data_IF_997114242074
#
_entry.id   IF_997114242074
#
_cell.length_a   1.000
_cell.length_b   1.000
_cell.length_c   1.000
_cell.angle_alpha   90.00
_cell.angle_beta   90.00
_cell.angle_gamma   90.00
#
_symmetry.space_group_name_H-M   'P 1'
#
loop_
_entity.id
_entity.type
_entity.pdbx_description
1 polymer ?
#
# COMPACT_ATOMS: atom_id res chain seq x y z
N UNK A 1 -9.47 -43.17 86.07
CA UNK A 1 -9.60 -42.64 85.20
C UNK A 1 -8.66 -41.81 84.43
N UNK A 2 -8.00 -42.31 83.60
CA UNK A 2 -6.56 -41.66 83.14
C UNK A 2 -7.00 -40.93 81.66
N UNK A 3 -7.01 -39.57 82.05
CA UNK A 3 -7.03 -38.47 81.05
C UNK A 3 -5.55 -38.17 79.90
N UNK A 4 -6.31 -38.75 78.76
CA UNK A 4 -5.01 -39.02 77.73
C UNK A 4 -5.27 -37.02 76.98
N UNK A 5 -3.54 -36.52 76.78
CA UNK A 5 -3.50 -35.50 76.28
C UNK A 5 -4.14 -35.47 74.71
N UNK A 6 -4.82 -34.54 74.03
CA UNK A 6 -5.63 -34.65 72.93
C UNK A 6 -4.37 -34.05 71.98
N UNK A 7 -3.75 -34.89 70.72
CA UNK A 7 -2.96 -34.56 69.85
C UNK A 7 -3.75 -33.16 69.18
N UNK A 8 -2.62 -32.35 68.75
CA UNK A 8 -3.37 -31.11 67.94
C UNK A 8 -3.13 -31.69 66.40
N UNK A 9 -4.58 -31.29 65.80
CA UNK A 9 -4.54 -31.42 64.18
C UNK A 9 -4.07 -30.49 63.70
N UNK A 10 -3.57 -31.12 62.51
CA UNK A 10 -2.26 -30.51 61.55
C UNK A 10 -2.87 -29.54 60.88
N UNK A 11 -2.89 -28.31 61.15
CA UNK A 11 -3.58 -26.49 60.58
C UNK A 11 -3.34 -27.46 58.66
N UNK A 12 -4.68 -27.47 58.17
CA UNK A 12 -4.39 -27.93 56.28
C UNK A 12 -3.95 -26.25 56.04
N UNK A 13 -2.82 -26.53 55.30
CA UNK A 13 -2.14 -25.51 54.62
C UNK A 13 -3.38 -25.31 53.32
N UNK A 14 -3.72 -24.01 53.45
CA UNK A 14 -4.41 -23.79 52.40
C UNK A 14 -3.29 -23.22 51.24
N UNK A 15 -3.33 -24.07 50.00
CA UNK A 15 -2.50 -24.24 48.73
C UNK A 15 -3.14 -22.64 48.14
N UNK A 16 -1.98 -21.85 48.04
CA UNK A 16 -1.97 -20.67 47.47
C UNK A 16 -1.99 -21.42 46.04
N UNK A 17 -3.39 -20.43 45.08
CA UNK A 17 -3.47 -20.77 44.02
C UNK A 17 -2.74 -20.41 43.03
N UNK A 18 -1.97 -21.13 42.20
CA UNK A 18 -1.29 -19.96 41.05
C UNK A 18 -1.61 -18.82 40.97
N UNK A 19 -0.67 -17.73 40.74
CA UNK A 19 -1.06 -17.07 40.12
C UNK A 19 -1.32 -17.05 39.04
N UNK A 20 -3.05 -16.45 38.23
CA UNK A 20 -3.29 -16.64 36.80
C UNK A 20 -2.64 -16.30 35.83
N UNK A 21 -2.08 -17.69 34.99
CA UNK A 21 -0.98 -17.52 33.87
C UNK A 21 -1.99 -17.31 32.66
N UNK A 22 -1.20 -16.89 31.56
CA UNK A 22 -1.44 -16.53 30.52
C UNK A 22 -1.84 -17.58 29.65
N UNK A 23 -1.13 -18.74 30.09
CA UNK A 23 -1.48 -20.01 29.79
C UNK A 23 -2.37 -20.54 30.00
N UNK A 24 -3.49 -20.06 30.93
CA UNK A 24 -4.84 -20.50 31.30
C UNK A 24 -5.88 -19.90 30.99
N UNK A 25 -5.56 -18.49 29.85
CA UNK A 25 -6.47 -18.15 28.80
C UNK A 25 -6.42 -18.96 27.44
N UNK A 26 -7.80 -18.78 26.69
CA UNK A 26 -7.75 -19.49 25.60
C UNK A 26 -7.42 -18.67 24.30
N UNK A 27 -6.28 -19.59 23.24
CA UNK A 27 -5.90 -18.89 22.59
C UNK A 27 -6.36 -17.50 21.57
N UNK A 28 -8.21 -17.81 21.37
CA UNK A 28 -8.64 -16.70 20.28
C UNK A 28 -8.83 -15.29 21.43
N UNK A 29 -9.06 -15.46 23.06
CA UNK A 29 -9.44 -14.66 23.56
C UNK A 29 -8.06 -13.76 23.61
N UNK A 30 -6.81 -14.46 23.77
CA UNK A 30 -5.29 -14.07 23.87
C UNK A 30 -5.08 -12.99 22.64
N UNK A 31 -5.78 -13.92 21.37
CA UNK A 31 -5.13 -13.36 20.09
C UNK A 31 -6.55 -11.77 19.75
N UNK A 32 -7.33 -11.86 20.18
CA UNK A 32 -8.22 -10.81 20.81
C UNK A 32 -7.26 -9.34 21.19
N UNK A 33 -7.08 -9.62 22.32
CA UNK A 33 -6.24 -8.78 23.34
C UNK A 33 -5.32 -8.11 22.73
N UNK A 34 -4.00 -9.45 22.02
CA UNK A 34 -3.14 -8.89 21.24
C UNK A 34 -3.38 -7.76 19.83
N UNK A 35 -4.62 -8.36 19.42
CA UNK A 35 -5.12 -7.44 18.47
C UNK A 35 -5.10 -5.83 18.81
N UNK A 36 -5.68 -5.49 19.56
CA UNK A 36 -5.70 -4.21 19.91
C UNK A 36 -4.66 -3.46 20.69
N UNK A 37 -3.40 -4.12 20.62
CA UNK A 37 -1.73 -3.44 21.13
C UNK A 37 -1.12 -3.29 19.26
N UNK A 38 -1.04 -1.84 19.44
CA UNK A 38 0.07 -1.38 18.35
C UNK A 38 0.90 -2.21 17.24
N UNK A 39 0.85 -2.68 16.60
CA UNK A 39 1.35 -3.66 15.69
C UNK A 39 3.15 -3.27 15.97
N UNK A 40 3.71 -2.05 16.22
CA UNK A 40 4.83 -1.67 16.64
C UNK A 40 5.43 -2.84 18.11
N UNK A 41 4.67 -3.05 18.68
CA UNK A 41 5.14 -3.76 19.92
C UNK A 41 5.18 -5.07 19.41
N UNK A 42 4.79 -5.56 18.50
CA UNK A 42 4.81 -7.10 18.26
C UNK A 42 5.71 -7.91 17.97
N UNK A 43 6.92 -7.15 17.77
CA UNK A 43 8.16 -7.50 18.21
C UNK A 43 8.87 -7.60 19.63
N UNK A 44 8.81 -6.73 20.44
CA UNK A 44 8.73 -6.42 21.69
C UNK A 44 8.03 -7.96 22.14
N UNK A 45 7.13 -7.99 22.33
CA UNK A 45 5.78 -8.83 22.74
C UNK A 45 6.07 -10.46 21.84
N UNK A 46 6.57 -10.47 20.93
CA UNK A 46 6.89 -11.98 20.39
C UNK A 46 7.81 -12.33 21.10
N UNK A 47 9.11 -11.74 21.74
CA UNK A 47 10.41 -12.27 22.37
C UNK A 47 9.89 -12.64 24.16
N UNK A 48 8.64 -12.57 24.26
CA UNK A 48 8.61 -12.87 25.56
C UNK A 48 7.85 -13.94 26.22
N UNK A 49 7.00 -14.75 25.09
CA UNK A 49 6.85 -16.07 25.18
C UNK A 49 6.90 -17.23 23.81
N UNK A 50 7.17 -18.32 23.81
CA UNK A 50 7.43 -19.19 22.46
C UNK A 50 5.44 -19.53 22.18
N UNK A 51 4.40 -18.83 22.91
CA UNK A 51 3.01 -18.73 22.76
C UNK A 51 2.74 -17.26 22.11
N UNK A 52 3.30 -16.12 22.71
CA UNK A 52 3.32 -15.11 22.13
C UNK A 52 3.64 -15.00 20.34
N UNK A 53 5.05 -15.82 20.56
CA UNK A 53 5.66 -15.54 18.65
C UNK A 53 4.98 -16.37 18.17
N UNK A 54 4.07 -17.70 18.42
CA UNK A 54 3.74 -18.64 17.41
C UNK A 54 1.93 -17.50 17.18
N UNK A 55 1.18 -17.12 18.07
CA UNK A 55 0.55 -16.49 17.72
C UNK A 55 0.61 -14.88 16.93
N UNK A 56 1.62 -14.12 16.97
CA UNK A 56 1.97 -13.27 15.93
C UNK A 56 2.40 -13.53 14.91
N UNK A 57 2.74 -14.81 14.65
CA UNK A 57 3.25 -15.54 13.18
C UNK A 57 1.74 -16.05 12.69
N UNK A 58 0.27 -15.91 13.29
CA UNK A 58 -0.39 -16.50 12.75
C UNK A 58 -1.50 -15.76 11.98
N UNK A 59 -1.68 -16.14 11.15
CA UNK A 59 -3.10 -14.95 10.24
C UNK A 59 -3.77 -14.62 11.01
N UNK A 60 -4.10 -15.66 12.36
CA UNK A 60 -5.35 -14.99 13.21
C UNK A 60 -5.75 -14.11 14.03
N UNK A 61 -4.00 -13.16 13.98
CA UNK A 61 -4.11 -11.99 14.92
C UNK A 61 -4.42 -11.08 13.79
N UNK A 62 -4.09 -11.07 12.29
CA UNK A 62 -4.76 -10.02 11.83
C UNK A 62 -5.77 -9.97 11.04
N UNK A 63 -6.61 -11.12 11.27
CA UNK A 63 -7.94 -11.46 10.99
C UNK A 63 -8.50 -10.66 12.05
N UNK A 64 -8.02 -10.41 13.60
CA UNK A 64 -8.83 -10.52 14.55
C UNK A 64 -8.42 -8.67 14.83
N UNK A 65 -7.48 -8.30 14.17
CA UNK A 65 -7.28 -6.49 14.01
C UNK A 65 -7.96 -6.07 12.91
N UNK A 66 -8.57 -6.45 12.07
CA UNK A 66 -9.35 -6.62 10.59
C UNK A 66 -10.59 -6.18 11.06
N UNK A 67 -11.20 -7.07 11.98
CA UNK A 67 -12.53 -6.97 12.40
C UNK A 67 -12.71 -5.68 13.61
N UNK A 68 -12.24 -5.30 14.33
CA UNK A 68 -11.54 -4.20 14.98
C UNK A 68 -11.56 -2.88 14.20
N UNK A 69 -11.29 -3.00 13.52
CA UNK A 69 -10.28 -1.89 12.44
C UNK A 69 -9.21 -1.27 13.01
N UNK A 70 -8.66 -2.10 13.61
CA UNK A 70 -7.51 -1.78 14.19
C UNK A 70 -5.97 -2.20 13.52
N UNK A 71 -5.66 -1.55 11.75
CA UNK A 71 -4.95 -2.24 11.30
C UNK A 71 -3.95 -1.31 11.14
N UNK A 72 -2.71 -1.41 10.65
CA UNK A 72 -1.88 -0.24 10.57
C UNK A 72 -1.15 -0.48 9.11
N UNK A 73 -0.76 0.84 8.53
CA UNK A 73 -0.55 0.68 6.69
C UNK A 73 0.60 0.05 6.93
N UNK A 74 1.44 -1.00 6.14
CA UNK A 74 1.90 -1.37 5.95
C UNK A 74 2.21 -0.44 3.95
N UNK A 75 4.16 -0.48 3.85
CA UNK A 75 4.22 -0.31 2.81
C UNK A 75 4.80 -1.11 1.94
N UNK A 76 4.31 -1.50 0.88
CA UNK A 76 4.45 -3.07 0.03
C UNK A 76 5.24 -2.19 -1.66
N UNK A 77 6.24 -2.23 -1.68
CA UNK A 77 6.99 -2.17 -3.18
C UNK A 77 7.32 -3.31 -4.02
N UNK A 78 6.67 -3.16 -4.94
CA UNK A 78 7.17 -4.48 -5.84
C UNK A 78 7.85 -4.15 -6.98
N UNK A 79 9.47 -4.53 -6.58
CA UNK A 79 9.99 -4.48 -8.03
C UNK A 79 10.80 -5.71 -9.35
N UNK A 80 10.49 -5.24 -10.47
CA UNK A 80 11.29 -5.99 -11.56
C UNK A 80 12.91 -5.98 -11.29
N UNK A 81 13.45 -7.18 -10.82
CA UNK A 81 14.91 -7.31 -10.28
C UNK A 81 15.57 -8.05 -11.65
N UNK A 82 16.38 -7.37 -12.53
CA UNK A 82 17.36 -8.10 -13.46
C UNK A 82 17.84 -9.12 -13.34
N UNK A 83 18.12 -10.13 -13.83
CA UNK A 83 19.20 -11.67 -13.94
C UNK A 83 18.75 -12.30 -11.83
N UNK A 84 18.85 -13.67 -12.19
CA UNK A 84 19.00 -14.22 -13.49
C UNK A 84 18.03 -15.03 -13.92
N UNK A 85 16.81 -14.38 -14.10
CA UNK A 85 15.48 -14.74 -14.31
C UNK A 85 14.77 -13.83 -14.85
N UNK A 86 15.26 -12.59 -14.13
CA UNK A 86 14.29 -11.37 -14.26
C UNK A 86 12.86 -11.73 -13.25
N UNK A 87 13.06 -11.68 -12.04
CA UNK A 87 11.35 -11.87 -11.24
C UNK A 87 11.02 -10.49 -10.54
N UNK A 88 9.47 -10.55 -10.44
CA UNK A 88 9.17 -9.46 -9.61
C UNK A 88 8.98 -9.98 -7.74
N UNK A 89 9.68 -9.11 -7.41
CA UNK A 89 9.95 -9.52 -6.26
C UNK A 89 9.13 -7.76 -5.26
N UNK A 90 8.66 -8.76 -4.03
CA UNK A 90 7.97 -7.68 -3.28
C UNK A 90 8.37 -7.46 -2.23
N UNK A 91 8.78 -6.52 -1.69
CA UNK A 91 9.56 -5.50 -0.73
C UNK A 91 8.22 -5.08 0.82
N UNK A 92 8.73 -4.88 1.62
CA UNK A 92 7.54 -4.39 3.03
C UNK A 92 8.81 -3.54 3.54
N UNK A 93 8.42 -2.33 3.73
CA UNK A 93 9.27 -0.92 4.36
C UNK A 93 9.02 -1.58 6.10
N UNK A 94 10.26 -1.60 6.54
CA UNK A 94 10.68 -1.86 7.85
C UNK A 94 11.59 -1.08 8.51
N UNK A 95 11.41 -0.82 10.04
CA UNK A 95 12.66 -0.47 10.43
C UNK A 95 13.39 -1.66 11.44
N UNK A 96 14.70 -1.08 10.51
CA UNK A 96 15.58 -1.92 11.10
C UNK A 96 16.73 -0.89 12.64
N UNK A 97 17.43 -1.78 13.15
CA UNK A 97 18.31 -1.20 13.94
C UNK A 97 19.48 -0.98 13.41
N UNK A 98 19.83 0.24 13.11
CA UNK A 98 20.65 1.09 12.49
C UNK A 98 21.74 0.41 12.87
N UNK A 99 23.19 0.25 12.17
CA UNK A 99 24.22 0.07 12.16
C UNK A 99 24.92 0.88 12.82
N UNK A 100 24.81 2.33 12.75
CA UNK A 100 25.17 3.72 13.78
C UNK A 100 24.48 4.05 15.08
N UNK A 101 25.17 4.46 16.36
CA UNK A 101 24.65 4.57 17.76
C UNK A 101 24.05 5.53 17.41
N UNK A 102 24.27 6.93 16.68
CA UNK A 102 23.36 7.91 16.68
C UNK A 102 21.63 7.66 16.03
N UNK A 103 21.36 6.86 14.66
CA UNK A 103 20.54 6.34 14.71
C UNK A 103 19.99 4.92 14.89
N UNK A 104 19.24 4.91 15.84
CA UNK A 104 18.65 3.62 16.29
C UNK A 104 17.63 2.75 15.66
N UNK A 105 17.36 3.38 14.81
CA UNK A 105 16.12 2.95 13.51
C UNK A 105 16.10 3.30 12.55
N UNK A 106 16.81 2.94 11.84
CA UNK A 106 16.75 3.28 9.80
C UNK A 106 15.19 2.33 9.11
N UNK A 107 15.00 2.75 7.99
CA UNK A 107 13.80 2.23 7.19
C UNK A 107 15.01 1.52 6.49
N UNK A 108 14.06 0.10 5.98
CA UNK A 108 14.83 -0.93 5.33
C UNK A 108 14.20 -1.84 4.75
N UNK A 109 14.06 -1.81 3.14
CA UNK A 109 13.22 -2.51 2.49
C UNK A 109 13.61 -4.40 2.43
N UNK A 110 12.84 -5.18 3.40
CA UNK A 110 12.49 -5.99 3.74
C UNK A 110 11.93 -7.01 2.39
N UNK A 111 12.39 -8.30 2.37
CA UNK A 111 11.62 -9.18 1.14
C UNK A 111 10.59 -9.70 1.42
N UNK A 112 9.92 -9.46 0.68
CA UNK A 112 8.03 -10.31 1.38
C UNK A 112 8.17 -12.08 1.07
N UNK A 113 8.47 -12.67 2.30
CA UNK A 113 8.63 -14.35 1.74
C UNK A 113 7.83 -15.05 2.11
N UNK A 114 7.38 -15.00 0.11
CA UNK A 114 6.32 -15.49 -0.51
C UNK A 114 5.71 -17.44 -0.11
N UNK A 115 4.50 -17.57 0.29
CA UNK A 115 5.10 -19.47 0.58
C UNK A 115 4.37 -20.05 -0.20
N UNK A 116 4.02 -19.20 -1.21
CA UNK A 116 3.62 -20.09 -2.57
C UNK A 116 4.38 -19.39 -3.91
N UNK A 117 5.06 -20.72 -4.49
CA UNK A 117 5.56 -20.19 -5.55
C UNK A 117 4.61 -20.18 -6.59
N UNK A 118 4.05 -20.78 -6.77
CA UNK A 118 3.00 -21.58 -8.06
C UNK A 118 2.53 -19.87 -8.63
N UNK A 119 2.10 -19.05 -8.10
CA UNK A 119 1.42 -18.09 -8.42
C UNK A 119 1.88 -16.42 -8.61
N UNK A 120 3.23 -16.09 -8.40
CA UNK A 120 4.27 -15.02 -8.57
C UNK A 120 4.33 -15.17 -9.95
N UNK A 121 3.58 -14.50 -10.70
CA UNK A 121 3.70 -14.50 -12.16
C UNK A 121 4.12 -13.44 -12.60
N UNK A 122 5.60 -13.40 -13.29
CA UNK A 122 6.38 -12.30 -14.13
C UNK A 122 5.42 -12.08 -14.77
N UNK A 123 4.59 -10.69 -14.35
CA UNK A 123 3.96 -10.21 -15.63
C UNK A 123 4.52 -8.56 -15.79
N UNK A 124 5.00 -7.80 -16.85
CA UNK A 124 5.67 -7.15 -16.99
C UNK A 124 4.20 -6.06 -17.19
N UNK A 125 3.83 -4.49 -17.35
CA UNK A 125 2.86 -3.96 -16.84
C UNK A 125 1.47 -3.92 -16.71
N UNK A 126 1.34 -5.48 -15.18
CA UNK A 126 0.52 -5.46 -14.94
C UNK A 126 -0.02 -4.23 -13.94
N UNK A 127 -1.73 -3.65 -13.63
CA UNK A 127 -1.73 -2.97 -12.71
C UNK A 127 -2.03 -3.25 -11.67
N UNK A 128 -1.58 -2.60 -10.17
CA UNK A 128 -2.11 -3.12 -8.84
C UNK A 128 -2.70 -2.03 -8.21
N UNK A 129 -3.61 -2.38 -6.98
CA UNK A 129 -4.11 -1.46 -6.20
C UNK A 129 -4.19 -2.25 -4.94
N UNK A 130 -4.15 -1.15 -3.71
CA UNK A 130 -4.49 -1.92 -2.54
C UNK A 130 -6.08 -1.73 -2.47
N UNK A 131 -6.51 -2.95 -1.96
CA UNK A 131 -7.65 -3.46 -1.12
C UNK A 131 -7.98 -4.17 0.33
N UNK A 132 -7.84 -3.12 1.15
CA UNK A 132 -7.71 -3.44 2.34
C UNK A 132 -5.94 -3.92 3.17
N UNK A 133 -6.23 -5.34 3.37
CA UNK A 133 -5.44 -6.40 3.57
C UNK A 133 -4.33 -6.81 2.25
N UNK A 134 -5.13 -6.46 1.26
CA UNK A 134 -4.45 -7.07 -0.05
C UNK A 134 -4.24 -6.34 -1.07
N UNK A 135 -3.08 -6.84 -2.01
CA UNK A 135 -3.02 -6.22 -3.24
C UNK A 135 -3.61 -7.03 -4.31
N UNK A 136 -4.06 -6.35 -4.91
CA UNK A 136 -4.43 -6.93 -6.41
C UNK A 136 -3.30 -6.52 -7.58
N UNK A 137 -3.03 -7.47 -8.24
CA UNK A 137 -2.43 -7.47 -9.36
C UNK A 137 -3.06 -8.21 -10.39
N UNK A 138 -3.43 -7.17 -11.55
CA UNK A 138 -4.61 -6.99 -12.74
C UNK A 138 -3.94 -6.96 -14.06
N UNK A 139 -4.34 -7.57 -14.44
CA UNK A 139 -3.75 -7.91 -16.45
C UNK A 139 -2.07 -8.21 -16.46
N UNK A 140 -1.89 -7.32 -17.25
CA UNK A 140 -0.16 -7.24 -17.88
C UNK A 140 0.43 -8.13 -19.13
N UNK A 141 1.27 -8.51 -19.39
CA UNK A 141 2.13 -9.14 -20.24
C UNK A 141 2.85 -10.54 -19.67
N UNK A 142 2.10 -11.74 -20.00
CA UNK A 142 2.99 -12.71 -20.12
C UNK A 142 3.73 -13.34 -21.64
N UNK A 143 4.93 -13.25 -21.74
CA UNK A 143 5.34 -13.67 -22.75
C UNK A 143 4.96 -12.59 -24.14
N UNK A 144 5.11 -11.05 -23.63
CA UNK A 144 4.73 -10.24 -24.73
C UNK A 144 2.73 -10.18 -24.74
N UNK A 145 2.31 -11.42 -24.71
CA UNK A 145 0.59 -11.52 -24.36
C UNK A 145 -0.06 -10.60 -23.85
N UNK A 146 -1.04 -10.23 -23.63
CA UNK A 146 -2.21 -9.28 -22.72
C UNK A 146 -2.85 -10.34 -22.25
N UNK A 147 -2.65 -10.46 -20.82
CA UNK A 147 -3.87 -11.00 -20.03
C UNK A 147 -5.01 -10.68 -19.17
N UNK A 148 -6.18 -11.53 -19.02
CA UNK A 148 -7.22 -11.02 -18.48
C UNK A 148 -7.08 -11.43 -16.80
N UNK A 149 -6.02 -11.80 -16.69
CA UNK A 149 -5.88 -12.48 -15.21
C UNK A 149 -5.65 -11.76 -14.10
N UNK A 150 -6.06 -12.26 -13.26
CA UNK A 150 -6.07 -11.46 -11.66
C UNK A 150 -5.71 -12.29 -10.64
N UNK A 151 -4.61 -11.77 -9.69
CA UNK A 151 -4.24 -12.18 -8.63
C UNK A 151 -4.02 -11.44 -7.26
N UNK A 152 -4.04 -12.02 -6.38
CA UNK A 152 -3.87 -11.07 -5.09
C UNK A 152 -2.89 -11.62 -3.94
N UNK A 153 -2.75 -10.77 -3.48
CA UNK A 153 -1.55 -11.61 -2.48
C UNK A 153 -2.15 -10.55 -1.38
N UNK A 154 -2.51 -11.97 -0.54
CA UNK A 154 -3.53 -11.44 0.95
C UNK A 154 -1.78 -10.72 1.32
N UNK A 155 -1.91 -10.08 2.26
CA UNK A 155 -0.71 -9.40 3.17
C UNK A 155 -0.40 -9.38 4.79
N UNK A 156 -1.74 -10.59 4.94
CA UNK A 156 -1.60 -11.48 6.01
C UNK A 156 -0.69 -12.38 6.40
N UNK A 157 -1.01 -13.42 5.43
CA UNK A 157 -0.37 -14.40 4.93
C UNK A 157 0.69 -14.88 3.97
N UNK A 158 1.14 -13.54 3.30
CA UNK A 158 1.99 -13.42 2.02
C UNK A 158 1.66 -14.39 1.34
N UNK A 159 0.93 -14.93 0.82
CA UNK A 159 0.05 -16.03 0.28
C UNK A 159 -0.87 -15.06 -1.15
N UNK A 160 -0.15 -15.78 -2.19
CA UNK A 160 -0.78 -15.58 -3.66
C UNK A 160 -2.04 -16.30 -3.41
N UNK A 161 -3.46 -15.71 -4.01
CA UNK A 161 -4.13 -16.83 -4.94
C UNK A 161 -4.85 -16.10 -6.17
N UNK A 162 -5.73 -16.85 -7.04
CA UNK A 162 -6.39 -16.29 -8.09
C UNK A 162 -7.73 -15.49 -7.63
N UNK A 163 -8.05 -14.49 -8.43
CA UNK A 163 -9.66 -13.92 -8.38
C UNK A 163 -10.07 -14.40 -9.89
N UNK A 164 -11.24 -14.35 -9.66
CA UNK A 164 -11.70 -14.53 -11.39
C UNK A 164 -11.36 -13.10 -12.70
N UNK A 165 -11.25 -13.88 -13.16
CA UNK A 165 -10.24 -13.56 -14.52
C UNK A 165 -11.28 -11.86 -15.03
N UNK A 166 -10.46 -11.15 -15.71
CA UNK A 166 -11.49 -10.22 -16.24
C UNK A 166 -11.92 -10.63 -17.55
N UNK A 167 -13.08 -9.92 -18.32
CA UNK A 167 -13.94 -10.26 -19.57
C UNK A 167 -12.59 -9.89 -20.60
N UNK A 168 -11.78 -9.00 -20.39
CA UNK A 168 -10.81 -8.16 -21.83
C UNK A 168 -9.58 -8.69 -21.07
N UNK A 169 -8.25 -8.87 -21.57
CA UNK A 169 -7.28 -8.51 -21.64
C UNK A 169 -6.85 -7.39 -21.56
N UNK A 170 -5.97 -6.55 -20.71
CA UNK A 170 -5.45 -5.68 -20.70
C UNK A 170 -3.69 -5.35 -20.25
N UNK A 171 -2.74 -4.74 -20.65
CA UNK A 171 -1.48 -4.76 -20.63
C UNK A 171 -1.30 -3.28 -20.55
N UNK A 172 -0.71 -2.60 -19.78
CA UNK A 172 -0.66 -1.11 -19.28
C UNK A 172 -2.06 -0.65 -18.66
N UNK A 173 -2.87 -0.89 -18.23
CA UNK A 173 -4.12 -0.41 -17.06
C UNK A 173 -3.88 0.52 -16.31
N UNK A 174 -4.91 0.55 -15.82
CA UNK A 174 -4.84 1.95 -14.84
C UNK A 174 -5.59 1.10 -13.61
N UNK A 175 -5.93 0.95 -12.35
CA UNK A 175 -6.56 0.36 -11.57
C UNK A 175 -7.09 1.04 -9.88
N UNK A 176 -8.08 1.44 -9.84
CA UNK A 176 -8.32 2.04 -8.84
C UNK A 176 -9.80 1.39 -8.01
N UNK A 177 -9.68 1.77 -6.47
CA UNK A 177 -10.47 1.04 -5.30
C UNK A 177 -11.56 2.24 -5.19
N UNK A 178 -12.45 2.31 -5.39
CA UNK A 178 -13.43 2.77 -4.79
C UNK A 178 -15.13 2.25 -4.27
N UNK A 179 -15.52 2.15 -3.06
CA UNK A 179 -16.73 1.47 -3.25
C UNK A 179 -16.81 0.02 -2.71
N UNK A 180 -15.81 -0.63 -2.38
CA UNK A 180 -16.17 -1.66 -2.48
C UNK A 180 -15.49 -2.50 -3.89
N UNK A 181 -15.82 -1.69 -5.09
CA UNK A 181 -15.34 -2.14 -6.44
C UNK A 181 -13.67 -1.25 -6.70
N UNK A 182 -13.23 -2.80 -7.55
CA UNK A 182 -11.76 -2.10 -8.33
C UNK A 182 -12.33 -1.74 -9.72
N UNK A 183 -12.11 -0.46 -10.37
CA UNK A 183 -12.08 0.02 -11.41
C UNK A 183 -10.92 -0.37 -12.17
N UNK A 184 -10.63 -1.00 -13.87
CA UNK A 184 -9.94 -0.98 -14.21
C UNK A 184 -10.04 -0.60 -15.55
N UNK A 185 -9.32 0.27 -16.09
CA UNK A 185 -9.45 1.60 -17.54
C UNK A 185 -8.37 1.17 -18.48
N UNK A 186 -8.58 0.99 -19.28
CA UNK A 186 -7.46 0.89 -20.43
C UNK A 186 -6.86 -0.38 -21.37
N UNK A 187 -5.96 -0.24 -21.49
CA UNK A 187 -4.56 -0.95 -22.06
C UNK A 187 -5.34 -2.37 -22.69
N UNK A 188 -6.40 -2.47 -23.33
CA UNK A 188 -6.60 -3.25 -24.16
C UNK A 188 -6.56 -2.76 -25.84
N UNK A 189 -6.74 -3.49 -26.38
CA UNK A 189 -7.00 -3.71 -27.94
C UNK A 189 -8.11 -2.55 -28.69
N UNK A 190 -7.74 -1.74 -29.84
CA UNK A 190 -8.68 -1.20 -30.16
C UNK A 190 -10.20 -1.81 -30.37
N UNK A 191 -9.98 -3.30 -31.33
CA UNK A 191 -11.60 -3.67 -30.85
C UNK A 191 -12.12 -3.99 -30.20
N UNK A 192 -11.67 -4.63 -28.96
CA UNK A 192 -11.71 -4.81 -27.56
C UNK A 192 -12.10 -3.29 -26.52
N UNK A 193 -11.65 -2.72 -27.17
CA UNK A 193 -12.32 -1.12 -26.64
C UNK A 193 -13.86 -0.84 -26.56
N UNK A 194 -13.49 -1.24 -27.92
CA UNK A 194 -15.12 -0.91 -28.68
C UNK A 194 -15.85 -1.76 -27.93
N UNK A 195 -15.87 -3.04 -26.99
CA UNK A 195 -16.40 -3.58 -26.70
C UNK A 195 -16.21 -3.39 -25.02
N UNK A 196 -15.39 -2.84 -24.36
CA UNK A 196 -14.87 -2.61 -23.29
C UNK A 196 -14.10 -1.91 -22.65
N UNK A 197 -14.27 -0.62 -23.01
CA UNK A 197 -12.90 0.55 -22.27
C UNK A 197 -12.67 0.20 -21.29
N UNK A 198 -13.26 0.08 -20.31
CA UNK A 198 -12.77 -0.33 -18.94
C UNK A 198 -13.91 -1.41 -18.23
N UNK A 199 -13.54 -2.13 -17.21
CA UNK A 199 -14.20 -2.86 -15.94
C UNK A 199 -14.38 -2.41 -14.72
N UNK A 200 -15.38 -3.25 -14.27
CA UNK A 200 -15.48 -2.83 -13.00
C UNK A 200 -15.49 -4.44 -12.07
N UNK A 201 -15.25 -4.60 -11.19
CA UNK A 201 -14.61 -5.91 -10.19
C UNK A 201 -15.65 -5.66 -9.15
N UNK A 202 -16.79 -5.90 -8.81
CA UNK A 202 -17.51 -5.93 -7.73
C UNK A 202 -16.85 -7.13 -6.31
N UNK A 203 -16.32 -6.80 -5.53
CA UNK A 203 -15.22 -7.53 -4.44
C UNK A 203 -16.53 -8.63 -3.90
N UNK A 204 -17.82 -8.14 -3.59
CA UNK A 204 -19.17 -8.71 -2.89
C UNK A 204 -19.42 -10.17 -3.61
N UNK A 205 -19.90 -9.51 -5.44
CA UNK A 205 -20.12 -10.40 -5.65
C UNK A 205 -19.01 -11.87 -7.04
N UNK A 206 -18.04 -11.18 -6.81
CA UNK A 206 -16.96 -12.01 -6.91
C UNK A 206 -17.13 -11.56 -8.80
N UNK A 207 -18.05 -10.74 -9.11
CA UNK A 207 -18.45 -10.70 -10.87
C UNK A 207 -17.42 -9.57 -11.62
N UNK A 208 -17.01 -9.30 -12.86
CA UNK A 208 -16.62 -8.29 -13.75
C UNK A 208 -17.82 -8.16 -14.34
N UNK A 209 -18.01 -6.45 -14.24
CA UNK A 209 -18.87 -5.69 -15.32
C UNK A 209 -18.26 -4.71 -16.54
N UNK A 210 -18.94 -4.77 -17.57
CA UNK A 210 -18.43 -3.48 -18.53
C UNK A 210 -18.62 -2.34 -18.05
N UNK A 211 -17.45 -1.13 -18.07
CA UNK A 211 -17.71 0.17 -17.51
C UNK A 211 -18.68 0.86 -18.41
N UNK A 212 -19.44 1.69 -18.85
CA UNK A 212 -19.93 2.04 -19.71
C UNK A 212 -18.92 3.76 -19.76
N UNK A 213 -18.72 3.87 -20.92
CA UNK A 213 -18.53 4.68 -22.08
C UNK A 213 -18.45 6.04 -21.33
N UNK A 214 -17.48 7.10 -21.38
CA UNK A 214 -17.74 8.41 -21.44
C UNK A 214 -18.40 8.86 -22.41
N UNK A 215 -19.33 9.99 -22.78
CA UNK A 215 -20.79 10.30 -23.62
C UNK A 215 -19.20 10.82 -24.74
N UNK A 216 -18.83 11.33 -24.96
CA UNK A 216 -18.37 12.34 -25.87
C UNK A 216 -16.90 12.39 -26.33
N UNK A 217 -16.39 10.89 -26.26
CA UNK A 217 -15.11 10.49 -26.91
C UNK A 217 -14.78 9.36 -27.70
N UNK A 218 -14.95 9.56 -29.12
CA UNK A 218 -14.33 8.88 -29.98
C UNK A 218 -12.77 8.64 -29.58
N UNK A 219 -12.45 8.84 -28.73
CA UNK A 219 -10.72 8.92 -28.52
C UNK A 219 -10.64 8.38 -27.26
N UNK A 220 -11.70 7.82 -26.43
CA UNK A 220 -10.91 6.68 -24.71
C UNK A 220 -9.95 6.29 -25.23
N UNK A 221 -9.58 5.72 -26.30
CA UNK A 221 -8.32 5.08 -26.72
C UNK A 221 -7.25 5.33 -26.00
N UNK A 222 -6.99 7.04 -25.52
CA UNK A 222 -5.88 8.25 -25.23
C UNK A 222 -5.81 8.37 -23.35
N UNK A 223 -6.49 7.46 -22.78
CA UNK A 223 -6.07 7.57 -21.46
C UNK A 223 -4.90 7.67 -21.06
N UNK A 224 -4.52 8.93 -19.75
CA UNK A 224 -3.12 9.22 -19.48
C UNK A 224 -3.17 8.98 -17.88
N UNK A 225 -4.20 9.31 -16.92
CA UNK A 225 -4.28 9.42 -15.85
C UNK A 225 -5.39 9.44 -15.24
N UNK A 226 -5.50 8.97 -14.14
CA UNK A 226 -7.32 9.07 -12.78
C UNK A 226 -6.56 9.15 -11.57
N UNK A 227 -7.93 9.62 -10.70
CA UNK A 227 -7.44 9.50 -9.32
C UNK A 227 -9.12 9.45 -8.81
N UNK A 228 -9.26 8.88 -7.26
CA UNK A 228 -10.18 8.76 -6.56
C UNK A 228 -10.40 9.88 -5.85
N UNK A 229 -11.71 10.78 -5.67
CA UNK A 229 -11.18 11.86 -4.80
C UNK A 229 -12.56 12.18 -4.57
N UNK A 230 -13.46 12.49 -3.40
CA UNK A 230 -14.64 12.87 -2.55
C UNK A 230 -15.92 11.65 -3.16
N UNK A 231 -15.37 10.10 -3.08
CA UNK A 231 -16.44 9.50 -4.00
C UNK A 231 -16.60 9.02 -5.32
N UNK A 232 -15.91 9.77 -6.15
CA UNK A 232 -15.85 9.46 -7.70
C UNK A 232 -14.81 9.59 -7.96
N UNK A 233 -14.61 8.84 -9.38
CA UNK A 233 -13.12 8.30 -9.88
C UNK A 233 -13.19 9.28 -11.00
N UNK A 234 -12.02 10.33 -10.97
CA UNK A 234 -11.66 11.34 -12.21
C UNK A 234 -10.54 10.34 -12.94
N UNK A 235 -11.09 10.50 -14.46
CA UNK A 235 -10.43 10.44 -15.34
C UNK A 235 -9.61 11.56 -16.65
N UNK A 236 -8.67 11.63 -16.85
CA UNK A 236 -7.64 12.48 -17.36
C UNK A 236 -7.53 10.99 -19.13
N UNK A 237 -7.56 12.27 -20.15
CA UNK A 237 -7.48 11.44 -21.43
C UNK A 237 -6.33 12.58 -21.60
N UNK A 238 -5.51 12.15 -22.42
CA UNK A 238 -4.28 13.01 -23.32
C UNK A 238 -4.54 14.03 -23.91
N UNK A 239 -6.15 14.28 -24.31
CA UNK A 239 -6.56 15.35 -25.03
C UNK A 239 -7.12 16.44 -24.37
N UNK A 240 -6.66 16.11 -22.88
CA UNK A 240 -7.22 17.12 -21.59
C UNK A 240 -8.45 16.95 -21.59
N UNK A 241 -9.28 16.21 -21.69
CA UNK A 241 -10.19 15.69 -21.46
C UNK A 241 -10.72 15.30 -19.88
N UNK A 242 -11.75 15.36 -19.41
CA UNK A 242 -11.81 15.21 -18.12
C UNK A 242 -13.19 14.30 -17.60
N UNK A 243 -13.40 13.57 -16.96
CA UNK A 243 -14.50 12.61 -16.85
C UNK A 243 -14.75 12.16 -15.53
N UNK A 244 -15.88 12.62 -14.85
CA UNK A 244 -16.01 11.93 -13.25
C UNK A 244 -16.82 10.72 -13.56
N UNK A 245 -16.82 9.54 -13.29
CA UNK A 245 -17.46 8.60 -12.73
C UNK A 245 -18.21 8.85 -11.43
N UNK A 246 -19.66 8.51 -11.48
CA UNK A 246 -20.14 8.65 -10.11
C UNK A 246 -20.89 7.60 -10.03
N UNK A 247 -20.10 6.96 -9.04
CA UNK A 247 -20.78 5.41 -9.05
C UNK A 247 -22.01 4.59 -8.26
N UNK A 248 -22.71 6.11 -8.14
CA UNK A 248 -24.43 5.99 -7.28
C UNK A 248 -25.24 6.04 -8.67
N UNK A 249 -24.90 7.02 -9.69
CA UNK A 249 -25.51 6.89 -10.97
C UNK A 249 -25.09 6.34 -12.03
N UNK A 250 -24.33 5.27 -11.62
CA UNK A 250 -23.53 4.78 -12.56
C UNK A 250 -22.92 5.26 -14.10
N UNK A 251 -22.72 6.46 -14.15
CA UNK A 251 -22.97 7.09 -15.02
C UNK A 251 -21.44 8.37 -15.26
N UNK A 252 -21.17 8.44 -16.45
CA UNK A 252 -19.54 9.71 -16.71
C UNK A 252 -20.39 10.89 -16.70
N UNK A 253 -20.06 11.99 -15.82
CA UNK A 253 -20.22 13.42 -16.39
C UNK A 253 -19.07 13.89 -16.68
N UNK A 254 -18.64 14.68 -17.94
CA UNK A 254 -17.79 15.42 -18.37
C UNK A 254 -17.41 16.98 -17.40
N UNK A 255 -16.19 16.38 -16.36
CA UNK A 255 -16.29 17.74 -15.71
C UNK A 255 -15.28 18.45 -15.28
N UNK A 256 -16.11 19.65 -14.85
CA UNK A 256 -14.93 20.86 -14.76
C UNK A 256 -14.63 21.26 -13.39
N UNK A 257 -15.06 20.33 -12.74
CA UNK A 257 -15.12 20.98 -11.15
C UNK A 257 -13.81 20.73 -10.56
N UNK A 258 -12.75 19.78 -10.75
CA UNK A 258 -11.54 19.50 -10.68
C UNK A 258 -10.34 20.22 -11.20
N UNK A 259 -10.47 21.67 -10.56
CA UNK A 259 -9.53 22.70 -11.61
C UNK A 259 -7.84 22.21 -11.13
N UNK A 260 -7.63 21.53 -10.60
CA UNK A 260 -6.15 21.76 -10.63
C UNK A 260 -5.69 20.18 -10.79
N UNK A 261 -6.28 19.21 -11.53
CA UNK A 261 -5.79 17.95 -11.77
C UNK A 261 -5.41 17.98 -13.63
N UNK A 262 -5.17 18.99 -13.83
CA UNK A 262 -5.22 19.04 -15.93
C UNK A 262 -3.63 19.07 -15.62
N UNK A 263 -2.82 19.19 -15.21
CA UNK A 263 -1.43 19.72 -15.11
C UNK A 263 -0.27 18.75 -14.45
N UNK A 264 -1.10 17.87 -13.78
CA UNK A 264 -0.25 16.60 -12.97
C UNK A 264 0.56 15.66 -13.98
N UNK A 265 1.85 15.89 -14.53
CA UNK A 265 2.76 15.14 -15.29
C UNK A 265 3.49 14.10 -14.48
N UNK A 266 3.40 14.57 -13.25
CA UNK A 266 4.56 13.94 -12.08
C UNK A 266 3.66 12.88 -11.61
N UNK A 267 4.36 11.92 -10.08
CA UNK A 267 3.65 10.78 -9.48
C UNK A 267 3.05 12.27 -8.23
N UNK A 268 2.10 11.64 -7.83
CA UNK A 268 0.95 12.19 -7.29
C UNK A 268 0.15 11.13 -5.99
N UNK A 269 -0.13 12.00 -5.22
CA UNK A 269 -1.30 10.89 -4.28
C UNK A 269 -1.95 12.22 -3.32
N UNK A 270 -3.28 11.30 -3.00
CA UNK A 270 -4.02 12.41 -2.44
C UNK A 270 -4.17 11.56 -0.84
N UNK A 271 -3.79 12.80 -0.37
CA UNK A 271 -3.77 12.46 1.61
C UNK A 271 -5.05 13.42 2.08
N UNK A 272 -6.13 12.51 2.70
CA UNK A 272 -7.42 13.46 3.15
C UNK A 272 -8.07 13.95 2.29
N UNK A 273 -8.31 15.20 2.32
CA UNK A 273 -9.01 15.76 1.01
C UNK A 273 -7.78 16.74 0.05
N UNK A 274 -6.64 16.60 0.62
CA UNK A 274 -5.49 17.24 -0.24
C UNK A 274 -4.82 16.55 -1.31
N UNK A 275 -4.18 16.93 -2.57
CA UNK A 275 -3.60 16.53 -3.64
C UNK A 275 -2.17 16.59 -3.30
N UNK A 276 -1.14 15.70 -3.49
CA UNK A 276 0.10 15.97 -3.61
C UNK A 276 0.50 15.69 -4.78
N UNK A 277 1.28 16.39 -5.17
CA UNK A 277 2.17 16.18 -6.44
C UNK A 277 3.51 16.50 -6.68
N UNK A 278 4.70 16.00 -7.34
CA UNK A 278 5.92 16.54 -7.78
C UNK A 278 5.44 17.06 -9.26
N UNK A 279 6.06 18.27 -8.84
CA UNK A 279 6.20 19.29 -9.96
C UNK A 279 8.00 19.92 -10.07
N UNK A 280 8.81 19.94 -11.09
CA UNK A 280 9.77 20.40 -11.04
C UNK A 280 10.73 20.08 -9.96
N UNK A 281 10.75 19.22 -9.18
CA UNK A 281 11.19 18.30 -8.17
C UNK A 281 11.20 19.06 -7.00
N UNK A 282 9.71 20.51 -6.74
CA UNK A 282 9.48 20.54 -5.63
C UNK A 282 7.87 19.87 -5.63
N UNK A 283 8.23 19.02 -4.55
CA UNK A 283 6.76 19.00 -4.09
C UNK A 283 5.22 19.93 -3.77
N UNK A 284 4.54 19.79 -4.57
CA UNK A 284 3.15 20.98 -4.39
C UNK A 284 2.05 20.41 -3.22
N UNK A 285 1.55 21.04 -3.43
CA UNK A 285 -0.28 20.70 -2.77
C UNK A 285 -1.49 21.60 -3.42
N UNK A 286 -2.08 20.55 -3.74
CA UNK A 286 -3.40 21.86 -3.87
C UNK A 286 -4.64 20.94 -3.34
N UNK A 287 -5.34 21.90 -3.24
CA UNK A 287 -7.19 21.43 -2.80
C UNK A 287 -7.51 21.48 -4.08
N UNK A 288 -8.65 20.25 -4.20
CA UNK A 288 -9.19 19.77 -5.66
C UNK A 288 -10.22 21.08 -5.79
N UNK A 289 -10.84 21.73 -5.07
CA UNK A 289 -11.94 23.13 -4.87
C UNK A 289 -11.43 24.16 -4.91
N UNK A 290 -10.60 24.51 -4.91
CA UNK A 290 -9.89 25.63 -5.21
C UNK A 290 -8.49 25.58 -6.72
N UNK A 291 -8.49 24.27 -6.90
CA UNK A 291 -6.82 24.08 -7.95
C UNK A 291 -6.19 24.99 -8.05
N UNK A 292 -5.73 25.92 -7.08
CA UNK A 292 -5.14 26.51 -6.45
C UNK A 292 -3.52 25.45 -6.09
N UNK A 293 -2.32 25.01 -6.86
CA UNK A 293 -1.17 24.76 -6.65
C UNK A 293 -0.41 25.65 -5.86
N UNK A 294 -0.05 25.10 -4.52
CA UNK A 294 1.04 25.78 -3.67
C UNK A 294 2.23 24.66 -3.02
N UNK A 295 3.32 25.66 -2.75
CA UNK A 295 4.47 24.91 -2.64
C UNK A 295 4.44 24.46 -0.91
N UNK A 296 4.99 22.85 -1.07
CA UNK A 296 5.02 22.30 0.40
C UNK A 296 6.18 22.97 1.40
N UNK A 297 6.24 23.76 2.62
CA UNK A 297 7.22 24.47 3.25
C UNK A 297 7.98 23.63 4.03
N UNK A 298 9.16 23.97 4.44
CA UNK A 298 9.71 23.04 5.49
C UNK A 298 10.42 21.77 4.96
N UNK A 299 10.83 21.55 3.81
CA UNK A 299 11.43 20.78 2.84
C UNK A 299 13.07 21.11 2.50
N UNK A 300 12.64 22.10 1.87
CA UNK A 300 13.96 23.06 1.64
C UNK A 300 15.41 22.70 2.20
N UNK A 301 15.07 22.69 3.99
CA UNK A 301 16.54 22.53 4.56
C UNK A 301 17.28 21.19 5.11
N UNK A 302 15.79 20.79 4.68
CA UNK A 302 16.39 19.39 4.86
C UNK A 302 17.08 18.56 3.89
N UNK A 303 17.96 17.79 3.99
CA UNK A 303 18.43 16.35 3.02
C UNK A 303 17.58 15.87 1.75
N UNK A 304 16.47 16.07 1.63
CA UNK A 304 15.17 15.61 0.71
C UNK A 304 15.69 16.09 -0.68
N UNK A 305 15.74 17.27 -0.85
CA UNK A 305 15.99 18.71 -1.92
C UNK A 305 17.78 18.60 -2.30
N UNK A 306 18.51 18.17 -1.10
CA UNK A 306 20.30 18.61 -0.97
C UNK A 306 20.83 17.48 -1.92
N UNK A 307 20.36 16.31 -0.90
CA UNK A 307 20.91 14.86 -1.57
C UNK A 307 20.41 14.33 -2.95
N UNK A 308 19.22 15.35 -3.50
CA UNK A 308 18.88 15.19 -4.93
C UNK A 308 19.27 15.65 -5.81
N UNK A 309 20.82 17.05 -5.27
CA UNK A 309 21.69 17.49 -6.18
C UNK A 309 22.10 16.76 -7.27
N UNK A 310 22.17 15.17 -7.31
CA UNK A 310 22.76 14.37 -8.46
C UNK A 310 21.60 14.06 -8.88
N UNK A 311 21.66 13.32 -10.48
CA UNK A 311 20.91 12.60 -11.15
C UNK A 311 20.13 11.16 -10.68
N UNK A 312 18.80 12.06 -10.39
CA UNK A 312 17.62 11.03 -9.39
C UNK A 312 16.44 11.00 -9.95
N UNK A 313 15.33 9.94 -10.35
CA UNK A 313 14.24 9.97 -10.56
C UNK A 313 13.49 9.81 -9.34
N UNK A 314 12.33 10.69 -8.81
CA UNK A 314 11.27 10.50 -8.29
C UNK A 314 10.35 8.95 -9.04
N UNK A 315 10.06 8.15 -8.07
CA UNK A 315 9.33 6.90 -8.58
C UNK A 315 8.13 7.21 -7.87
N UNK A 316 7.92 6.86 -7.51
CA UNK A 316 6.34 7.67 -6.33
C UNK A 316 5.85 8.03 -5.47
N UNK A 317 4.54 8.50 -5.37
CA UNK A 317 4.52 9.13 -3.94
C UNK A 317 3.36 8.34 -3.47
N UNK A 318 3.56 8.14 -2.22
CA UNK A 318 2.39 6.94 -1.29
C UNK A 318 1.56 7.25 0.02
N UNK A 319 0.06 7.85 -0.15
CA UNK A 319 -0.19 7.69 1.44
C UNK A 319 0.22 6.86 2.35
N UNK A 320 0.90 6.75 3.37
CA UNK A 320 1.05 5.88 4.30
C UNK A 320 0.30 6.38 5.44
N UNK A 321 -0.79 6.24 6.10
CA UNK A 321 -1.00 6.52 7.49
C UNK A 321 -1.44 7.76 7.67
N UNK A 322 -1.71 8.71 6.33
CA UNK A 322 -1.88 9.82 6.81
C UNK A 322 -0.26 10.93 6.19
N UNK A 323 0.66 10.29 6.37
CA UNK A 323 2.22 10.21 5.59
C UNK A 323 2.33 10.85 4.77
N UNK A 324 2.86 11.26 4.23
CA UNK A 324 3.32 11.04 2.95
C UNK A 324 4.60 10.55 3.25
N UNK A 325 4.87 9.04 1.64
CA UNK A 325 6.37 8.71 1.28
C UNK A 325 6.44 8.89 0.04
N UNK A 326 7.97 9.43 0.58
CA UNK A 326 8.47 9.58 -1.13
C UNK A 326 9.77 8.30 -1.41
N UNK A 327 9.60 7.93 -2.42
CA UNK A 327 10.88 7.27 -3.27
C UNK A 327 11.13 7.38 -3.92
N UNK A 328 12.26 7.09 -4.33
CA UNK A 328 13.37 8.05 -5.35
C UNK A 328 14.33 7.06 -5.03
N UNK A 329 15.23 7.13 -6.84
CA UNK A 329 16.10 5.76 -7.29
C UNK A 329 17.39 7.45 -7.23
N UNK A 330 18.30 6.83 -7.09
CA UNK A 330 19.65 7.70 -7.09
C UNK A 330 20.93 6.88 -7.56
N UNK A 331 21.42 7.58 -8.53
CA UNK A 331 22.23 6.69 -9.60
C UNK A 331 23.62 7.09 -9.57
N UNK A 332 24.38 5.99 -8.95
CA UNK A 332 26.17 5.97 -9.39
C UNK A 332 26.02 4.93 -10.40
N UNK A 333 27.68 5.50 -10.96
CA UNK A 333 28.30 4.83 -11.93
C UNK A 333 28.73 3.28 -12.23
N UNK A 334 28.09 2.80 -10.39
CA UNK A 334 27.70 1.33 -11.28
C UNK A 334 26.13 0.59 -10.56
N UNK A 335 25.66 0.89 -10.08
CA UNK A 335 24.52 0.71 -9.28
C UNK A 335 23.59 1.93 -9.09
N UNK A 336 21.88 1.72 -8.89
CA UNK A 336 21.47 2.72 -8.19
C UNK A 336 21.03 2.32 -6.71
N UNK A 337 20.61 3.51 -6.13
CA UNK A 337 20.15 3.29 -4.66
C UNK A 337 18.46 4.11 -4.38
N UNK A 338 17.96 2.72 -3.68
CA UNK A 338 16.38 3.35 -3.69
C UNK A 338 16.61 4.05 -1.87
N UNK A 339 15.94 5.36 -2.11
CA UNK A 339 15.57 6.14 -1.28
C UNK A 339 14.45 6.56 -0.75
N UNK A 340 13.99 6.22 0.51
CA UNK A 340 12.64 6.51 0.82
C UNK A 340 12.72 8.10 2.11
N UNK A 341 11.88 8.47 1.87
CA UNK A 341 11.21 9.40 2.95
C UNK A 341 10.37 9.96 3.59
N UNK A 342 9.74 9.42 4.83
CA UNK A 342 8.17 9.60 5.84
C UNK A 342 8.21 11.17 5.98
N UNK A 343 7.09 11.87 5.38
CA UNK A 343 7.14 13.10 5.46
C UNK A 343 5.33 13.31 6.21
N UNK A 344 5.74 13.93 7.46
CA UNK A 344 4.14 14.70 8.19
C UNK A 344 3.87 16.00 7.96
N UNK A 345 2.95 16.16 7.50
CA UNK A 345 2.37 17.92 7.32
C UNK A 345 1.60 18.30 8.72
N UNK A 346 1.95 19.73 8.54
CA UNK A 346 1.46 20.29 9.64
C UNK A 346 0.17 21.44 8.82
N UNK A 347 -0.36 21.73 8.81
CA UNK A 347 -1.80 22.99 8.05
C UNK A 347 -1.51 24.18 8.79
N UNK A 348 -1.05 25.29 8.32
CA UNK A 348 -1.02 26.52 9.24
C UNK A 348 -1.36 27.54 8.14
N UNK A 349 -2.82 27.64 8.90
CA UNK A 349 -3.41 28.70 8.26
C UNK A 349 -3.74 28.36 6.85
N UNK A 350 -3.16 29.17 5.97
CA UNK A 350 -2.95 28.61 4.12
C UNK A 350 -1.92 27.70 3.70
N UNK A 351 -1.10 27.84 4.82
CA UNK A 351 0.13 26.70 4.00
C UNK A 351 0.15 25.43 4.27
N UNK A 352 0.96 24.66 3.46
CA UNK A 352 1.50 23.50 3.81
C UNK A 352 2.61 23.42 4.66
N UNK A 353 2.96 22.81 5.88
CA UNK A 353 4.38 22.61 6.12
C UNK A 353 4.73 20.90 6.43
N UNK A 354 5.77 20.81 5.56
CA UNK A 354 6.11 19.39 5.92
C UNK A 354 7.34 19.23 7.04
N UNK A 355 7.26 18.27 7.46
CA UNK A 355 8.16 17.67 8.32
C UNK A 355 8.64 16.24 8.28
N UNK A 356 10.33 16.37 7.59
CA UNK A 356 10.68 14.45 7.27
C UNK A 356 10.85 14.16 8.67
N UNK A 357 10.24 13.28 8.85
CA UNK A 357 10.50 11.62 10.14
C UNK A 357 11.61 11.29 9.51
N UNK A 358 11.69 10.83 8.48
CA UNK A 358 13.09 9.69 8.10
C UNK A 358 13.44 10.06 6.75
N UNK A 359 14.61 9.78 6.47
CA UNK A 359 14.83 10.23 5.13
C UNK A 359 16.08 9.09 4.84
N UNK A 360 16.12 8.09 4.30
CA UNK A 360 17.49 7.35 4.27
C UNK A 360 17.66 6.11 3.18
N UNK A 361 18.71 5.82 2.67
CA UNK A 361 18.71 4.24 1.99
C UNK A 361 17.97 3.35 2.32
N UNK A 362 17.27 2.57 1.28
CA UNK A 362 16.23 1.80 2.14
C UNK A 362 16.67 0.17 1.53
N UNK A 363 17.05 0.38 0.02
CA UNK A 363 17.91 -0.74 -0.71
C UNK A 363 19.01 -0.21 -1.50
N UNK A 364 20.29 -0.65 -1.25
CA UNK A 364 21.27 -0.38 -2.02
C UNK A 364 21.56 -0.79 -3.04
N UNK A 365 22.46 -0.67 -3.80
CA UNK A 365 23.11 -1.53 -4.95
C UNK A 365 22.33 -2.37 -6.11
N UNK A 366 21.29 -2.01 -5.96
CA UNK A 366 20.09 -2.52 -7.10
C UNK A 366 20.62 -2.43 -8.45
N UNK A 367 20.55 -3.38 -9.31
CA UNK A 367 20.92 -3.15 -10.66
C UNK A 367 20.37 -2.12 -11.77
N UNK A 368 21.45 -1.37 -12.14
CA UNK A 368 20.57 0.09 -13.20
C UNK A 368 19.55 -0.52 -13.57
N UNK A 369 19.05 -2.08 -14.48
CA UNK A 369 17.45 -1.79 -15.20
C UNK A 369 16.64 -2.53 -14.19
N UNK A 370 16.67 -1.83 -12.94
CA UNK A 370 15.38 -2.37 -12.49
C UNK A 370 14.48 -1.34 -12.42
N UNK A 371 12.96 -2.05 -12.70
CA UNK A 371 11.70 -1.34 -12.55
C UNK A 371 10.83 -1.48 -11.33
N UNK A 372 10.83 -0.33 -10.57
CA UNK A 372 9.57 0.06 -9.87
C UNK A 372 8.12 -0.51 -10.85
N UNK A 373 7.63 -1.57 -10.20
CA UNK A 373 6.52 -1.86 -10.50
C UNK A 373 5.02 -1.18 -9.50
N UNK A 374 5.43 -1.52 -8.61
CA UNK A 374 4.40 -1.14 -7.39
C UNK A 374 4.54 -0.08 -6.44
N UNK A 375 3.96 0.77 -5.58
CA UNK A 375 4.23 1.23 -4.45
C UNK A 375 2.61 1.42 -3.75
N UNK A 376 2.93 0.96 -2.69
CA UNK A 376 1.48 0.70 -2.37
C UNK A 376 1.26 0.57 -0.66
N UNK A 377 0.54 1.68 0.00
CA UNK A 377 -0.11 1.69 1.22
C UNK A 377 -1.29 0.57 1.29
N UNK A 378 -0.85 -0.74 1.96
CA UNK A 378 -2.14 -1.73 2.72
C UNK A 378 -2.08 -1.72 4.12
N UNK A 379 -3.71 -1.81 4.49
CA UNK A 379 -3.72 -1.44 6.01
C UNK A 379 -3.69 -3.54 6.54
N UNK A 380 -3.07 -3.38 7.32
CA UNK A 380 -2.79 -4.94 7.88
C UNK A 380 -2.96 -5.29 9.20
#
# INVERSE_FOLDING_TARGET
MTNNPIAPQPRKKKKKAKPPSFSSIPDDVIVNVLARISSSHYRSLSLVSKNFYSLFSSPDIYFARSLICNTDPRLYVGLWLPNPSSHHSWFTLRYRQGQNSFIPFELSLVPVKVLSSSYSPDRLNSTTVAVRSEIYQIGGSNEEKRTKAVRVLDCRSHTWRRAPDMKVARKGAMSYFLDDKIYVIGGCTRTEETMSWGEVFDLKTQTWKPLPKPPSDDDVHSYHNGVVYGGKLYVFTMNNNKYAYDPEEERWVQEAGVVGLGRITGPWCVIGSVIFAEHDRILKWCNPRNGMWSVVHGLYWIDVYAKRANEYRTIELVNHGGKLVIIWDEWNREHKSIWCAVISFEKRLTDMWGKVERCNVVLDSVHKSYKLSSCLSVLV
#
